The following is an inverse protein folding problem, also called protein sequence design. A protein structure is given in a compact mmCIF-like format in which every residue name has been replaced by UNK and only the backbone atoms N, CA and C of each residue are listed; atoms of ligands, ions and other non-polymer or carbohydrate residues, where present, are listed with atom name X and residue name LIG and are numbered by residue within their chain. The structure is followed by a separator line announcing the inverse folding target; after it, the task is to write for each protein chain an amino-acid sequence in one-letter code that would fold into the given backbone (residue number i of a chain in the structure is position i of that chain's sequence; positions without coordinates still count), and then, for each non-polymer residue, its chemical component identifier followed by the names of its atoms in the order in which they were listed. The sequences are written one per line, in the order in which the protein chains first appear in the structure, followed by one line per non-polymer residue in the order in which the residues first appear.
data_IF_678834454827
#
_entry.id   IF_678834454827
#
_cell.length_a   1.000
_cell.length_b   1.000
_cell.length_c   1.000
_cell.angle_alpha   90.00
_cell.angle_beta   90.00
_cell.angle_gamma   90.00
#
_symmetry.space_group_name_H-M   'P 1'
#
loop_
_entity.id
_entity.type
_entity.pdbx_description
1 polymer ?
#
# COMPACT_ATOMS: atom_id res chain seq x y z
N UNK A 1 3.55 -1.58 19.00
CA UNK A 1 4.34 -2.30 18.01
C UNK A 1 3.17 -3.63 18.43
N UNK A 2 2.80 -4.09 17.28
CA UNK A 2 1.63 -5.21 17.46
C UNK A 2 2.49 -7.04 16.95
N UNK A 3 2.18 -7.81 17.38
CA UNK A 3 2.51 -9.14 16.98
C UNK A 3 1.10 -9.44 16.12
N UNK A 4 1.31 -9.93 15.05
CA UNK A 4 0.47 -9.99 14.04
C UNK A 4 -0.24 -11.42 13.90
N UNK A 5 -1.16 -12.25 13.41
CA UNK A 5 -1.62 -13.45 13.48
C UNK A 5 -1.36 -13.29 11.62
N UNK A 6 -1.94 -14.89 11.27
CA UNK A 6 -2.65 -15.50 10.12
C UNK A 6 -2.82 -14.06 9.11
N UNK A 7 -2.53 -14.05 7.98
CA UNK A 7 -2.85 -13.25 7.14
C UNK A 7 -4.23 -13.55 6.29
N UNK A 8 -5.17 -12.68 6.06
CA UNK A 8 -6.85 -12.75 5.79
C UNK A 8 -6.79 -13.31 4.36
N UNK A 9 -7.89 -13.35 4.35
CA UNK A 9 -8.16 -14.33 2.81
C UNK A 9 -8.33 -13.07 1.34
N UNK A 10 -8.54 -11.61 2.36
CA UNK A 10 -8.78 -10.65 0.80
C UNK A 10 -7.36 -10.78 0.16
N UNK A 11 -7.65 -10.22 -1.08
CA UNK A 11 -6.18 -10.80 -1.99
C UNK A 11 -4.91 -9.24 -1.59
N UNK A 12 -5.41 -7.90 -1.37
CA UNK A 12 -4.66 -6.95 -1.02
C UNK A 12 -4.70 -6.96 0.97
N UNK A 13 -5.18 -8.19 1.89
CA UNK A 13 -5.07 -8.26 2.74
C UNK A 13 -3.45 -7.99 3.25
N UNK A 14 -3.77 -6.39 4.41
CA UNK A 14 -2.31 -6.00 4.80
C UNK A 14 -1.54 -7.23 5.88
N UNK A 15 -2.46 -7.37 7.03
CA UNK A 15 -1.91 -8.24 7.81
C UNK A 15 -1.34 -9.67 7.38
N UNK A 16 0.04 -10.05 8.29
CA UNK A 16 0.19 -11.40 7.60
C UNK A 16 1.31 -11.49 9.07
N UNK A 17 1.77 -12.79 9.46
CA UNK A 17 2.87 -12.87 10.40
C UNK A 17 3.33 -12.36 10.28
N UNK A 18 4.41 -11.42 11.56
CA UNK A 18 5.40 -10.60 12.10
C UNK A 18 5.27 -9.52 12.53
N UNK A 19 5.83 -8.66 12.67
CA UNK A 19 5.42 -7.45 13.69
C UNK A 19 5.06 -6.21 12.85
N UNK A 20 4.03 -5.40 13.11
CA UNK A 20 3.59 -4.12 12.66
C UNK A 20 4.07 -3.02 13.87
N UNK A 21 4.39 -2.07 13.26
CA UNK A 21 4.82 -0.80 13.65
C UNK A 21 3.84 0.36 13.40
N UNK A 22 3.28 1.13 13.86
CA UNK A 22 2.34 2.16 14.11
C UNK A 22 3.44 3.43 14.39
N UNK A 23 3.38 4.60 13.53
CA UNK A 23 4.20 5.84 14.12
C UNK A 23 3.24 6.86 14.04
N UNK A 24 3.46 8.11 15.26
CA UNK A 24 2.88 9.04 15.37
C UNK A 24 3.85 10.54 15.02
N UNK A 25 4.01 10.73 13.75
CA UNK A 25 4.69 11.92 13.69
C UNK A 25 4.15 12.99 13.76
N UNK A 26 5.15 14.22 14.29
CA UNK A 26 4.28 15.77 13.98
C UNK A 26 4.29 15.76 12.28
N UNK A 27 3.65 16.67 11.71
CA UNK A 27 3.84 17.03 10.46
C UNK A 27 5.02 18.17 10.17
N UNK A 28 5.80 18.17 9.44
CA UNK A 28 6.71 19.13 9.37
C UNK A 28 7.16 19.06 7.91
N UNK A 29 8.33 20.49 7.84
CA UNK A 29 8.37 20.16 5.80
C UNK A 29 9.37 18.78 5.50
N UNK A 30 9.38 18.41 6.50
CA UNK A 30 10.85 17.20 6.15
C UNK A 30 10.43 15.56 6.13
N UNK A 31 8.55 15.87 7.18
CA UNK A 31 8.15 14.25 7.09
C UNK A 31 7.70 13.82 6.26
N UNK A 32 7.31 14.15 4.76
CA UNK A 32 7.34 13.21 3.34
C UNK A 32 8.47 12.59 3.06
N UNK A 33 9.99 13.42 2.76
CA UNK A 33 10.90 12.39 2.67
C UNK A 33 10.97 11.46 3.79
N UNK A 34 10.81 12.08 5.12
CA UNK A 34 11.28 10.53 5.85
C UNK A 34 10.01 9.42 6.09
N UNK A 35 9.03 9.47 5.51
CA UNK A 35 8.01 8.43 5.12
C UNK A 35 8.11 7.58 3.90
N UNK A 36 8.76 8.81 2.92
CA UNK A 36 9.17 7.84 1.61
C UNK A 36 10.36 7.07 2.22
N UNK A 37 11.43 7.63 3.22
CA UNK A 37 12.57 6.47 3.21
C UNK A 37 11.88 5.62 4.05
N UNK A 38 11.19 5.60 4.89
CA UNK A 38 10.23 4.76 6.08
C UNK A 38 10.07 3.51 4.80
N UNK A 39 9.03 4.19 3.99
CA UNK A 39 8.50 3.00 3.02
C UNK A 39 9.81 2.38 2.65
N UNK A 40 10.92 2.49 2.17
CA UNK A 40 11.81 2.08 1.58
C UNK A 40 12.51 1.42 1.95
N UNK A 41 12.56 1.29 3.57
CA UNK A 41 12.72 0.01 4.43
C UNK A 41 11.70 -0.59 4.20
N UNK A 42 11.06 -0.26 4.55
CA UNK A 42 10.13 -1.40 4.37
C UNK A 42 9.94 -2.76 3.10
N UNK A 43 9.82 -1.96 2.23
CA UNK A 43 10.40 -2.91 0.54
C UNK A 43 11.48 -3.65 1.07
N UNK A 44 12.85 -3.19 1.52
CA UNK A 44 13.85 -3.67 1.21
C UNK A 44 13.51 -5.05 2.11
N UNK A 45 12.71 -5.07 3.33
CA UNK A 45 12.74 -6.17 4.33
C UNK A 45 11.22 -6.59 3.76
N UNK A 46 11.02 -6.56 2.63
CA UNK A 46 10.11 -7.64 2.04
C UNK A 46 8.56 -7.35 2.61
N UNK A 47 8.38 -6.67 3.36
CA UNK A 47 7.46 -5.93 4.26
C UNK A 47 6.18 -5.64 3.50
N UNK A 48 5.26 -4.38 4.13
CA UNK A 48 3.97 -3.99 3.87
C UNK A 48 3.46 -2.95 4.43
N UNK A 49 2.75 -1.75 3.50
CA UNK A 49 2.01 -0.41 4.42
C UNK A 49 0.78 -0.83 4.18
N UNK A 50 0.32 -0.16 5.36
CA UNK A 50 -1.27 -0.35 5.62
C UNK A 50 -2.31 0.99 4.58
N UNK A 51 -2.75 0.24 3.96
CA UNK A 51 -3.21 1.15 2.46
C UNK A 51 -4.39 2.50 3.16
N UNK A 52 -5.04 1.88 4.42
CA UNK A 52 -6.09 2.56 4.96
C UNK A 52 -5.42 3.52 5.79
N UNK A 53 -4.12 3.92 6.05
CA UNK A 53 -2.80 5.13 7.02
C UNK A 53 -2.15 5.32 5.70
N UNK A 54 -2.36 5.33 4.47
CA UNK A 54 -1.47 5.25 3.48
C UNK A 54 -2.07 6.91 2.99
N UNK A 55 -0.90 8.17 2.59
CA UNK A 55 -1.04 8.87 2.12
C UNK A 55 0.37 9.77 1.31
N UNK A 56 1.03 8.67 1.32
CA UNK A 56 2.61 9.55 0.67
C UNK A 56 3.48 8.32 -0.24
N UNK A 57 2.61 7.15 -0.31
CA UNK A 57 3.28 6.15 -1.09
C UNK A 57 3.10 6.59 -2.76
N UNK A 58 4.54 6.39 -3.24
CA UNK A 58 4.34 6.77 -4.52
C UNK A 58 3.77 5.34 -5.16
N UNK A 59 3.47 5.46 -6.90
CA UNK A 59 3.10 3.93 -7.43
C UNK A 59 4.25 2.87 -7.47
N UNK A 60 5.50 3.50 -7.77
CA UNK A 60 6.53 2.64 -8.18
C UNK A 60 6.92 1.87 -6.70
N UNK A 61 6.93 2.66 -5.54
CA UNK A 61 6.74 1.90 -4.15
C UNK A 61 5.80 1.12 -3.45
N UNK A 62 4.25 1.46 -4.27
CA UNK A 62 3.41 0.44 -3.94
C UNK A 62 3.57 -0.76 -4.97
N UNK A 63 4.30 -0.65 -6.01
CA UNK A 63 4.53 -1.97 -7.18
C UNK A 63 5.61 -2.91 -6.54
N UNK A 64 6.34 -1.88 -5.78
CA UNK A 64 7.43 -3.01 -5.42
C UNK A 64 6.56 -3.97 -3.81
N UNK A 65 6.38 -3.29 -3.24
CA UNK A 65 5.35 -3.92 -1.66
C UNK A 65 4.71 -4.79 -2.42
N UNK A 66 3.98 -5.19 -3.24
CA UNK A 66 2.85 -5.81 -3.72
C UNK A 66 2.90 -6.71 -4.68
N UNK A 67 3.63 -7.79 -4.84
CA UNK A 67 4.04 -8.57 -5.69
C UNK A 67 2.27 -9.40 -6.41
N UNK A 68 1.22 -9.15 -5.44
CA UNK A 68 -0.11 -9.52 -6.14
C UNK A 68 -0.60 -8.15 -6.83
N UNK A 69 -0.10 -7.16 -7.14
CA UNK A 69 -1.11 -6.24 -7.91
C UNK A 69 -1.19 -6.93 -9.33
N UNK A 70 -0.49 -7.55 -9.95
CA UNK A 70 -1.06 -7.97 -11.53
C UNK A 70 -2.64 -8.97 -11.11
N UNK A 71 -2.90 -9.81 -10.14
CA UNK A 71 -3.82 -10.53 -9.86
C UNK A 71 -5.13 -10.07 -9.68
N UNK A 72 -4.75 -8.53 -8.51
CA UNK A 72 -5.69 -7.69 -8.21
C UNK A 72 -6.15 -6.95 -9.45
N UNK A 73 -5.40 -6.42 -10.41
CA UNK A 73 -5.73 -5.42 -11.66
C UNK A 73 -6.44 -6.32 -12.35
N UNK A 74 -6.28 -7.48 -12.52
CA UNK A 74 -7.13 -8.49 -13.86
C UNK A 74 -8.58 -8.66 -12.82
N UNK A 75 -8.31 -8.45 -11.58
CA UNK A 75 -9.87 -8.59 -10.89
C UNK A 75 -10.94 -7.19 -11.15
N UNK A 76 -10.00 -6.49 -11.35
CA UNK A 76 -10.56 -5.35 -11.35
C UNK A 76 -10.97 -4.65 -12.99
N UNK A 77 -9.98 -5.33 -13.90
CA UNK A 77 -10.61 -5.56 -15.39
C UNK A 77 -11.84 -6.18 -15.12
N UNK A 78 -11.58 -7.85 -14.69
CA UNK A 78 -12.96 -8.61 -14.92
C UNK A 78 -14.05 -7.72 -14.53
N UNK A 79 -14.43 -7.10 -13.36
CA UNK A 79 -15.15 -6.60 -12.98
C UNK A 79 -16.17 -5.33 -12.99
N UNK A 80 -14.94 -4.85 -13.64
CA UNK A 80 -14.73 -2.99 -13.72
C UNK A 80 -14.09 -2.72 -15.40
N UNK A 81 -14.44 -3.22 -16.18
CA UNK A 81 -13.61 -2.99 -17.30
C UNK A 81 -13.39 -1.61 -17.60
N UNK A 82 -14.29 -1.08 -17.74
CA UNK A 82 -14.27 0.63 -17.89
C UNK A 82 -13.43 1.06 -16.74
N UNK A 83 -13.20 0.84 -15.41
CA UNK A 83 -12.74 1.65 -14.14
C UNK A 83 -13.42 2.39 -13.55
N UNK A 84 -14.69 2.39 -13.73
CA UNK A 84 -15.55 3.30 -12.89
C UNK A 84 -15.52 3.70 -11.59
N UNK A 85 -15.34 2.43 -11.01
CA UNK A 85 -15.01 2.22 -9.15
C UNK A 85 -13.35 2.77 -9.42
N UNK A 86 -12.97 3.87 -8.95
CA UNK A 86 -11.68 4.64 -8.40
C UNK A 86 -11.74 5.91 -7.49
N UNK A 87 -10.68 5.76 -6.76
CA UNK A 87 -10.63 6.70 -5.59
C UNK A 87 -9.19 7.70 -6.16
N UNK A 88 -8.66 8.95 -5.63
CA UNK A 88 -7.82 9.67 -5.33
C UNK A 88 -6.34 8.74 -4.98
N UNK A 89 -7.14 7.24 -4.36
CA UNK A 89 -5.59 6.40 -3.38
C UNK A 89 -5.24 5.41 -5.14
N UNK A 90 -6.50 5.43 -5.98
CA UNK A 90 -6.57 4.45 -7.16
C UNK A 90 -5.89 5.20 -7.76
N UNK A 91 -6.06 6.20 -7.78
CA UNK A 91 -5.73 6.90 -9.30
C UNK A 91 -3.61 7.39 -8.75
N UNK A 92 -3.62 7.90 -7.71
CA UNK A 92 -2.32 7.52 -7.29
C UNK A 92 -1.39 6.64 -7.48
N UNK A 93 -1.93 5.60 -7.02
CA UNK A 93 -0.98 3.60 -6.57
C UNK A 93 -1.42 3.14 -8.01
N UNK A 94 -2.36 3.05 -8.90
CA UNK A 94 -2.57 2.22 -9.66
C UNK A 94 -2.81 2.78 -10.97
N UNK A 95 -2.56 4.35 -11.15
CA UNK A 95 -2.62 4.86 -12.37
C UNK A 95 -3.71 5.03 -13.01
N UNK A 96 -5.05 5.20 -12.21
CA UNK A 96 -6.14 4.84 -12.68
C UNK A 96 -6.64 6.85 -13.45
N UNK A 97 -8.08 6.65 -14.41
CA UNK A 97 -7.67 7.95 -15.33
C UNK A 97 -8.18 8.74 -13.94
N UNK A 98 -7.93 10.30 -13.84
CA UNK A 98 -9.04 11.29 -12.82
C UNK A 98 -9.98 11.47 -13.12
#
# INVERSE_FOLDING_TARGET
LKDCGEQGEGLLSFLRPGVSVALDLPVRRTTRALVEALADVVIAEGGRIFLAKDAFLRADQFAALEPRLAAFNRLRDHWDPERRLRSAQSVRLLGDPA
#
